data_IF_706436938380
#
_entry.id   IF_706436938380
#
_cell.length_a   1.000
_cell.length_b   1.000
_cell.length_c   1.000
_cell.angle_alpha   90.00
_cell.angle_beta   90.00
_cell.angle_gamma   90.00
#
_symmetry.space_group_name_H-M   'P 1'
#
loop_
_entity.id
_entity.type
_entity.pdbx_description
1 polymer ?
#
# COMPACT_ATOMS: atom_id res chain seq x y z
N UNK A 1 16.46 -17.53 4.11
CA UNK A 1 16.44 -17.17 2.55
C UNK A 1 16.44 -15.58 2.30
N UNK A 2 17.64 -15.43 1.45
CA UNK A 2 18.56 -14.50 1.16
C UNK A 2 18.56 -14.33 -0.55
N UNK A 3 17.45 -14.41 -0.86
CA UNK A 3 17.39 -14.10 -2.46
C UNK A 3 16.45 -12.88 -2.84
N UNK A 4 17.09 -12.09 -3.80
CA UNK A 4 16.82 -11.08 -3.93
C UNK A 4 15.52 -10.97 -5.11
N UNK A 5 14.23 -10.63 -4.99
CA UNK A 5 13.44 -10.63 -5.46
C UNK A 5 13.67 -9.79 -7.00
N UNK A 6 13.00 -10.32 -8.15
CA UNK A 6 13.32 -10.13 -9.80
C UNK A 6 11.70 -10.02 -10.22
N UNK A 7 11.88 -9.14 -11.20
CA UNK A 7 11.04 -8.93 -11.76
C UNK A 7 10.62 -10.08 -13.26
N UNK A 8 10.04 -10.62 -13.32
CA UNK A 8 10.05 -11.85 -14.51
C UNK A 8 8.85 -11.49 -15.41
N UNK A 9 7.89 -10.73 -15.08
CA UNK A 9 6.94 -10.49 -16.02
C UNK A 9 6.26 -9.05 -15.57
N UNK A 10 5.99 -8.18 -16.85
CA UNK A 10 5.47 -7.20 -16.77
C UNK A 10 4.26 -6.78 -17.90
N UNK A 11 3.43 -6.03 -17.21
CA UNK A 11 1.87 -5.33 -17.89
C UNK A 11 1.53 -4.42 -17.60
N UNK A 12 1.65 -4.03 -19.58
CA UNK A 12 1.43 -2.26 -19.48
C UNK A 12 -0.32 -2.10 -19.87
N UNK A 13 -0.66 -1.06 -19.42
CA UNK A 13 -2.28 -1.14 -18.73
C UNK A 13 -2.68 0.29 -19.05
N UNK A 14 -2.19 0.72 -19.95
CA UNK A 14 -2.80 2.25 -20.21
C UNK A 14 -4.21 2.44 -20.16
N UNK A 15 -4.61 3.81 -19.83
CA UNK A 15 -5.87 4.32 -19.23
C UNK A 15 -6.40 3.97 -21.29
N UNK A 16 -8.02 4.23 -20.99
CA UNK A 16 -9.31 4.22 -21.97
C UNK A 16 -10.07 5.21 -21.69
N UNK A 17 -11.16 5.05 -22.54
CA UNK A 17 -12.35 5.60 -22.40
C UNK A 17 -13.51 4.25 -22.33
N UNK A 18 -14.12 4.17 -21.47
CA UNK A 18 -15.71 3.61 -21.23
C UNK A 18 -16.39 4.19 -20.85
N UNK A 19 -18.22 4.06 -21.82
CA UNK A 19 -19.05 4.47 -21.81
C UNK A 19 -19.12 6.12 -21.39
N UNK A 20 -18.15 6.37 -22.14
CA UNK A 20 -18.27 8.05 -21.97
C UNK A 20 -17.66 8.84 -21.31
N UNK A 21 -16.56 7.91 -20.47
CA UNK A 21 -16.04 8.19 -19.16
C UNK A 21 -14.76 8.12 -19.25
N UNK A 22 -13.50 8.88 -19.43
CA UNK A 22 -11.90 8.64 -20.35
C UNK A 22 -11.23 8.72 -18.85
N UNK A 23 -10.20 7.42 -18.58
CA UNK A 23 -9.54 7.32 -17.69
C UNK A 23 -7.84 7.12 -18.45
N UNK A 24 -7.34 8.17 -19.10
CA UNK A 24 -6.46 7.91 -20.08
C UNK A 24 -5.64 8.64 -19.31
N UNK A 25 -5.76 9.77 -18.17
CA UNK A 25 -5.14 10.32 -17.19
C UNK A 25 -4.30 9.21 -16.19
N UNK A 26 -4.43 7.80 -16.46
CA UNK A 26 -4.06 6.50 -15.34
C UNK A 26 -3.06 5.45 -16.42
N UNK A 27 -1.81 5.30 -16.24
CA UNK A 27 -1.20 4.00 -16.75
C UNK A 27 -0.63 3.52 -15.74
N UNK A 28 -0.92 2.21 -15.82
CA UNK A 28 -0.93 1.04 -14.94
C UNK A 28 0.41 0.13 -15.63
N UNK A 29 1.15 0.16 -14.56
CA UNK A 29 2.70 -1.07 -14.91
C UNK A 29 2.38 -2.13 -13.52
N UNK A 30 1.93 -3.66 -13.87
CA UNK A 30 1.96 -4.81 -13.30
C UNK A 30 3.39 -5.52 -13.39
N UNK A 31 4.31 -5.15 -12.58
CA UNK A 31 5.53 -6.43 -12.57
C UNK A 31 5.22 -7.18 -11.58
N UNK A 32 5.02 -8.62 -11.73
CA UNK A 32 5.04 -9.69 -11.05
C UNK A 32 6.63 -10.15 -10.75
N UNK A 33 6.79 -10.65 -9.48
CA UNK A 33 8.06 -10.84 -9.24
C UNK A 33 8.26 -12.19 -8.82
N UNK A 34 9.29 -12.56 -8.88
CA UNK A 34 9.98 -14.07 -8.40
C UNK A 34 11.41 -13.79 -7.42
N UNK A 35 11.81 -14.66 -6.75
CA UNK A 35 12.87 -14.82 -6.20
C UNK A 35 13.85 -15.31 -7.00
N UNK A 36 15.04 -15.11 -6.89
CA UNK A 36 15.94 -15.69 -7.57
C UNK A 36 16.25 -16.63 -6.72
N UNK A 37 16.51 -18.06 -7.81
CA UNK A 37 16.83 -19.19 -7.36
C UNK A 37 18.31 -19.41 -6.65
N UNK A 38 18.87 -19.13 -5.40
CA UNK A 38 20.54 -19.49 -4.96
C UNK A 38 20.33 -21.08 -5.12
N UNK A 39 20.64 -21.83 -6.10
CA UNK A 39 20.75 -22.86 -6.26
C UNK A 39 21.29 -24.21 -5.11
N UNK A 40 21.60 -23.76 -4.36
CA UNK A 40 21.70 -24.66 -2.73
C UNK A 40 20.48 -24.90 -2.09
N UNK A 41 19.17 -24.91 -2.19
CA UNK A 41 17.87 -25.17 -2.15
C UNK A 41 16.79 -25.60 -2.81
N UNK A 42 16.62 -26.96 -2.88
CA UNK A 42 15.40 -27.23 -4.17
C UNK A 42 14.17 -27.56 -3.15
N UNK A 43 14.13 -27.78 -1.95
CA UNK A 43 13.05 -27.79 -1.06
C UNK A 43 12.09 -26.78 -0.79
N UNK A 44 12.33 -25.93 -0.92
CA UNK A 44 10.99 -24.25 -1.30
C UNK A 44 10.28 -24.75 -2.59
N UNK A 45 9.55 -25.68 -2.50
CA UNK A 45 8.75 -25.64 -3.93
C UNK A 45 8.17 -24.39 -4.15
N UNK A 46 8.76 -24.12 -5.45
CA UNK A 46 8.30 -23.03 -6.21
C UNK A 46 7.79 -23.25 -7.31
N UNK A 47 7.09 -24.67 -7.51
CA UNK A 47 6.40 -25.20 -8.54
C UNK A 47 4.99 -24.92 -8.12
N UNK A 48 4.41 -24.06 -6.71
CA UNK A 48 2.89 -24.56 -6.96
C UNK A 48 2.84 -22.66 -7.47
N UNK A 49 3.24 -21.78 -6.82
CA UNK A 49 3.61 -20.55 -6.99
C UNK A 49 3.97 -19.60 -8.06
N UNK A 50 3.95 -19.76 -9.36
CA UNK A 50 4.21 -18.66 -10.50
C UNK A 50 4.95 -17.27 -9.74
N UNK A 51 4.25 -16.87 -8.88
CA UNK A 51 4.83 -15.28 -8.62
C UNK A 51 5.21 -15.32 -7.24
N UNK A 52 5.93 -14.73 -6.20
CA UNK A 52 6.55 -14.54 -4.97
C UNK A 52 5.89 -13.53 -4.09
N UNK A 53 5.52 -12.25 -6.06
CA UNK A 53 4.99 -10.89 -4.85
C UNK A 53 4.52 -9.97 -6.68
N UNK A 54 3.93 -8.94 -6.88
CA UNK A 54 3.82 -8.09 -7.57
C UNK A 54 3.86 -6.61 -6.89
N UNK A 55 4.48 -5.74 -7.80
CA UNK A 55 4.35 -4.33 -7.98
C UNK A 55 3.75 -3.76 -8.79
N UNK A 56 2.97 -3.22 -8.43
CA UNK A 56 1.85 -2.35 -9.12
C UNK A 56 2.31 -0.96 -9.17
N UNK A 57 2.64 -0.17 -10.21
CA UNK A 57 2.66 0.84 -10.32
C UNK A 57 1.86 2.23 -11.47
N UNK A 58 1.47 3.19 -10.73
CA UNK A 58 0.38 4.26 -11.63
C UNK A 58 1.54 5.17 -12.00
N UNK A 59 1.64 5.96 -12.98
CA UNK A 59 1.48 7.36 -13.39
C UNK A 59 0.35 7.86 -13.98
N UNK A 60 0.33 9.08 -13.18
CA UNK A 60 -0.84 9.74 -13.22
C UNK A 60 -0.73 11.32 -13.42
N UNK A 61 -1.72 12.15 -13.58
CA UNK A 61 -1.54 13.22 -13.21
C UNK A 61 -0.99 14.29 -12.02
N UNK A 62 -0.61 13.47 -10.51
CA UNK A 62 -0.26 13.30 -9.35
C UNK A 62 1.25 13.08 -9.23
N UNK A 63 2.03 12.86 -10.56
CA UNK A 63 3.40 11.56 -10.20
C UNK A 63 3.24 10.26 -10.36
N UNK A 64 4.02 9.58 -9.74
CA UNK A 64 4.42 8.30 -9.44
C UNK A 64 3.91 7.68 -8.54
N UNK A 65 3.18 6.35 -8.26
CA UNK A 65 2.76 5.61 -6.99
C UNK A 65 3.12 4.23 -7.48
N UNK A 66 3.30 3.95 -6.62
CA UNK A 66 4.02 2.61 -6.17
C UNK A 66 3.73 1.56 -4.82
N UNK A 67 2.88 0.63 -5.57
CA UNK A 67 2.26 -0.31 -4.21
C UNK A 67 3.02 -1.72 -4.69
N UNK A 68 2.96 -2.65 -3.33
CA UNK A 68 3.57 -3.87 -3.41
C UNK A 68 2.53 -4.78 -2.96
N UNK A 69 2.25 -6.06 -3.43
CA UNK A 69 1.52 -6.89 -3.32
C UNK A 69 2.25 -8.26 -2.96
N UNK A 70 1.23 -9.43 -2.50
CA UNK A 70 2.15 -10.33 -1.90
C UNK A 70 1.86 -11.43 -3.30
N UNK A 71 2.15 -12.96 -3.35
CA UNK A 71 1.83 -13.65 -3.81
C UNK A 71 0.03 -13.72 -4.30
N UNK A 72 -0.51 -14.03 -3.34
CA UNK A 72 -2.15 -13.43 -3.84
C UNK A 72 -2.92 -12.32 -4.21
N UNK A 73 -2.19 -11.74 -4.11
CA UNK A 73 -2.48 -10.32 -4.86
C UNK A 73 -1.72 -11.02 -6.53
N UNK A 74 -0.75 -10.97 -6.82
CA UNK A 74 0.43 -11.54 -8.31
C UNK A 74 -0.98 -12.78 -9.05
N UNK A 75 -1.31 -13.20 -8.07
CA UNK A 75 -2.14 -14.55 -8.21
C UNK A 75 -3.29 -14.01 -9.45
N UNK A 76 -4.16 -12.63 -8.41
CA UNK A 76 -5.48 -12.59 -8.71
C UNK A 76 -5.41 -11.63 -10.06
N UNK A 77 -4.15 -11.00 -10.25
CA UNK A 77 -4.07 -9.82 -11.50
C UNK A 77 -3.72 -10.67 -12.36
N UNK A 78 -2.57 -11.86 -12.14
CA UNK A 78 -1.70 -12.62 -13.31
C UNK A 78 -3.70 -13.74 -13.58
N UNK A 79 -4.27 -14.18 -12.64
CA UNK A 79 -5.81 -14.58 -13.80
C UNK A 79 -7.13 -13.53 -14.48
N UNK A 80 -6.55 -12.09 -14.74
CA UNK A 80 -7.17 -11.64 -15.66
C UNK A 80 -6.78 -12.14 -16.99
N UNK A 81 -5.61 -12.67 -17.14
CA UNK A 81 -5.17 -13.33 -18.22
C UNK A 81 -5.18 -12.26 -19.11
N UNK A 82 -5.57 -12.08 -20.69
CA UNK A 82 -6.01 -10.78 -21.44
C UNK A 82 -6.80 -9.96 -21.23
N UNK A 83 -7.79 -10.12 -20.38
CA UNK A 83 -8.33 -9.04 -19.98
C UNK A 83 -7.64 -7.60 -19.14
N UNK A 84 -7.35 -6.92 -20.40
CA UNK A 84 -6.22 -5.35 -19.85
C UNK A 84 -7.53 -4.60 -18.88
N UNK A 85 -9.25 -4.70 -19.38
CA UNK A 85 -9.90 -3.65 -19.17
C UNK A 85 -10.28 -4.30 -17.71
N UNK A 86 -10.37 -5.50 -17.17
CA UNK A 86 -10.63 -5.69 -15.66
C UNK A 86 -9.90 -5.66 -14.93
N UNK A 87 -8.11 -5.87 -15.45
CA UNK A 87 -6.98 -5.99 -14.52
C UNK A 87 -6.77 -4.50 -14.28
N UNK A 88 -6.69 -3.58 -15.26
CA UNK A 88 -6.89 -1.83 -15.48
C UNK A 88 -7.61 -1.57 -13.99
N UNK A 89 -9.05 -1.79 -14.08
CA UNK A 89 -10.24 -1.69 -13.25
C UNK A 89 -9.74 -1.81 -11.82
N UNK A 90 -9.27 -3.39 -11.49
CA UNK A 90 -8.70 -3.88 -10.40
C UNK A 90 -7.40 -3.13 -9.48
N UNK A 91 -6.66 -2.96 -10.31
CA UNK A 91 -5.54 -1.78 -9.89
C UNK A 91 -6.34 -0.31 -9.54
N UNK A 92 -7.08 0.03 -10.52
CA UNK A 92 -7.91 1.42 -9.86
C UNK A 92 -8.68 1.35 -8.74
N UNK A 93 -9.52 0.23 -8.76
CA UNK A 93 -9.96 0.12 -7.36
C UNK A 93 -8.88 0.12 -5.97
N UNK A 94 -8.04 -0.63 -6.05
CA UNK A 94 -7.14 -0.94 -5.08
C UNK A 94 -6.38 0.88 -4.99
N UNK A 95 -6.28 1.18 -5.56
CA UNK A 95 -6.00 2.84 -5.68
C UNK A 95 -6.71 3.32 -4.85
N UNK A 96 -8.49 3.58 -5.00
CA UNK A 96 -8.74 4.10 -4.66
C UNK A 96 -9.23 3.79 -3.40
N UNK A 97 -9.39 2.28 -2.80
CA UNK A 97 -9.17 1.69 -1.66
C UNK A 97 -8.43 2.40 -0.41
N UNK A 98 -7.03 2.48 -0.42
CA UNK A 98 -5.82 2.67 0.04
C UNK A 98 -5.56 4.20 0.14
N UNK A 99 -6.37 5.09 -0.59
CA UNK A 99 -6.66 6.65 -0.60
C UNK A 99 -7.58 7.24 0.27
N UNK A 100 -8.54 6.34 0.22
CA UNK A 100 -9.94 6.14 1.19
C UNK A 100 -9.06 5.54 2.10
N UNK A 101 -8.61 4.78 2.89
CA UNK A 101 -8.17 3.71 4.10
C UNK A 101 -7.28 5.23 4.78
N UNK A 102 -5.91 5.43 4.15
CA UNK A 102 -5.08 6.55 4.18
C UNK A 102 -6.35 7.86 5.19
N UNK A 103 -6.97 7.88 3.83
CA UNK A 103 -7.71 9.50 4.32
C UNK A 103 -8.41 9.28 5.67
N UNK A 104 -9.14 8.33 5.85
CA UNK A 104 -9.99 8.09 7.48
C UNK A 104 -8.80 7.98 8.16
N UNK A 105 -7.85 7.13 7.92
CA UNK A 105 -6.96 6.96 9.44
C UNK A 105 -6.33 8.47 9.72
N UNK A 106 -6.22 9.56 9.08
CA UNK A 106 -5.23 10.23 8.95
C UNK A 106 -6.96 11.48 9.58
N UNK A 107 -8.02 11.55 9.36
CA UNK A 107 -9.00 12.05 10.30
C UNK A 107 -9.37 11.18 11.78
N UNK A 108 -8.94 10.45 11.97
CA UNK A 108 -9.23 9.78 12.81
C UNK A 108 -7.92 10.05 13.93
N UNK A 109 -6.99 9.86 13.11
CA UNK A 109 -5.64 10.33 14.25
C UNK A 109 -5.46 11.89 14.70
N UNK A 110 -6.16 12.59 13.17
CA UNK A 110 -6.36 14.46 13.23
C UNK A 110 -7.36 14.72 14.42
N UNK A 111 -8.73 13.80 14.32
CA UNK A 111 -9.62 14.05 15.70
C UNK A 111 -9.07 13.45 17.17
N UNK A 112 -8.32 12.62 17.30
CA UNK A 112 -7.47 11.69 18.36
C UNK A 112 -6.89 12.80 19.05
N UNK A 113 -5.50 13.52 18.31
CA UNK A 113 -4.74 14.75 18.61
C UNK A 113 -5.49 16.01 19.17
N UNK A 114 -6.43 16.49 18.16
CA UNK A 114 -7.32 17.63 18.77
C UNK A 114 -7.83 17.75 19.59
N UNK A 115 -8.76 16.22 19.97
CA UNK A 115 -9.34 16.04 21.33
C UNK A 115 -8.62 16.12 22.50
N UNK A 116 -7.00 15.26 22.22
CA UNK A 116 -6.22 15.08 23.83
C UNK A 116 -5.19 16.63 23.71
N UNK A 117 -5.20 17.69 22.75
CA UNK A 117 -4.85 18.96 22.54
C UNK A 117 -5.89 19.50 23.70
N UNK A 118 -7.12 19.63 23.48
CA UNK A 118 -8.09 20.19 24.51
C UNK A 118 -8.38 19.71 25.55
N UNK A 119 -8.39 18.00 25.70
CA UNK A 119 -8.12 17.54 27.12
C UNK A 119 -6.47 17.96 28.06
N UNK A 120 -5.62 18.78 27.26
CA UNK A 120 -4.27 18.82 27.64
C UNK A 120 -3.50 17.53 27.95
N UNK A 121 -3.89 16.57 27.45
CA UNK A 121 -3.34 15.02 27.42
C UNK A 121 -2.33 15.29 26.22
N UNK A 122 -2.11 15.88 25.29
CA UNK A 122 -0.97 16.09 24.35
C UNK A 122 0.13 16.57 25.10
N UNK A 123 1.23 15.81 24.77
CA UNK A 123 2.70 16.05 25.66
C UNK A 123 3.62 16.34 24.55
N UNK A 124 4.81 17.01 24.26
CA UNK A 124 5.71 17.18 23.41
C UNK A 124 7.03 17.69 24.32
N UNK A 125 7.73 17.52 23.82
CA UNK A 125 9.59 17.79 24.71
C UNK A 125 10.23 17.42 22.80
N UNK A 126 11.11 17.68 23.38
CA UNK A 126 12.20 18.60 22.32
C UNK A 126 13.23 16.93 22.67
N UNK A 127 14.20 16.45 21.83
CA UNK A 127 15.79 15.46 21.68
C UNK A 127 16.40 16.06 21.81
N UNK A 128 17.36 15.68 23.23
CA UNK A 128 18.70 16.64 23.33
C UNK A 128 19.22 16.33 21.94
N UNK A 129 20.37 17.09 21.34
CA UNK A 129 21.32 16.91 20.47
C UNK A 129 20.41 16.27 18.88
N UNK A 130 19.08 16.30 18.84
CA UNK A 130 18.70 16.36 17.65
C UNK A 130 17.06 17.70 17.50
N UNK A 131 17.23 17.61 16.40
CA UNK A 131 16.21 18.95 15.63
C UNK A 131 14.71 18.17 15.82
N UNK A 132 14.22 17.52 16.86
CA UNK A 132 13.03 16.40 16.57
C UNK A 132 12.41 16.93 18.06
N UNK A 133 11.11 16.48 17.81
CA UNK A 133 10.69 16.57 18.92
C UNK A 133 9.55 15.52 19.16
N UNK A 134 9.42 14.41 20.19
CA UNK A 134 8.59 13.26 20.70
C UNK A 134 7.61 14.35 20.88
N UNK A 135 5.97 13.64 20.28
CA UNK A 135 5.12 14.36 20.67
C UNK A 135 4.28 12.98 21.30
N UNK A 136 3.73 12.94 22.41
CA UNK A 136 2.45 11.48 22.84
C UNK A 136 1.38 11.73 23.21
N UNK A 137 0.02 11.26 23.50
CA UNK A 137 -0.91 11.19 24.03
C UNK A 137 -0.99 10.62 25.36
N UNK A 138 -1.06 11.17 26.62
CA UNK A 138 -1.26 10.43 27.62
C UNK A 138 -2.85 10.03 28.01
N UNK A 139 -2.88 8.99 28.55
CA UNK A 139 -4.21 8.47 28.31
C UNK A 139 -5.32 9.05 29.44
N UNK A 140 -6.79 9.42 29.51
CA UNK A 140 -7.54 9.91 29.86
C UNK A 140 -7.29 9.50 31.44
N UNK A 141 -7.42 10.81 32.60
CA UNK A 141 -7.41 10.76 34.05
C UNK A 141 -8.68 9.71 34.15
N UNK A 142 -7.96 8.23 34.89
CA UNK A 142 -9.16 7.24 35.28
C UNK A 142 -10.07 8.09 36.35
N UNK A 143 -11.26 8.65 36.46
CA UNK A 143 -11.94 9.24 37.54
C UNK A 143 -12.27 7.77 38.59
N UNK A 144 -11.23 8.01 39.27
CA UNK A 144 -11.33 7.13 40.41
C UNK A 144 -12.88 6.75 40.86
N UNK A 145 -13.82 6.13 40.84
CA UNK A 145 -14.87 5.92 41.44
C UNK A 145 -14.89 6.14 42.92
N UNK A 146 -15.55 7.21 43.28
CA UNK A 146 -15.77 8.04 45.10
C UNK A 146 -16.75 6.81 44.93
N UNK A 147 -16.08 6.06 46.19
CA UNK A 147 -16.66 5.48 47.18
C UNK A 147 -17.51 5.73 48.09
#
# INVERSE_FOLDING_TARGET
MTGSEKIVETRDLPGFTHDGVTYESHHFYIHFCRYERDGRNPSANPSTRRFSSVLVIVNHGGGWEVWSGDYMLAAALHRYGDDNMGAFWLCWYLLDSTKEALHVGRHEASREYRQAFAEGRLKKRKLPRQNSVKIWIEPPATVEAVA
#
